data_IF_208581342238
#
_entry.id   IF_208581342238
#
_cell.length_a   1.000
_cell.length_b   1.000
_cell.length_c   1.000
_cell.angle_alpha   90.00
_cell.angle_beta   90.00
_cell.angle_gamma   90.00
#
_symmetry.space_group_name_H-M   'P 1'
#
loop_
_entity.id
_entity.type
_entity.pdbx_description
1 polymer ?
#
# COMPACT_ATOMS: atom_id res chain seq x y z
N UNK A 1 3.10 9.29 -11.82
CA UNK A 1 2.17 9.02 -12.58
C UNK A 1 2.73 7.73 -13.61
N UNK A 2 1.87 7.01 -13.43
CA UNK A 2 1.41 6.03 -14.33
C UNK A 2 0.29 5.51 -14.94
N UNK A 3 0.19 5.57 -16.55
CA UNK A 3 -1.25 5.61 -16.86
C UNK A 3 -0.67 4.26 -18.49
N UNK A 4 -1.60 3.67 -18.33
CA UNK A 4 -1.64 2.67 -19.29
C UNK A 4 -3.00 1.97 -19.66
N UNK A 5 -3.78 3.05 -20.48
CA UNK A 5 -4.95 2.96 -20.88
C UNK A 5 -6.19 3.28 -20.14
N UNK A 6 -7.08 2.71 -20.19
CA UNK A 6 -8.56 3.14 -19.09
C UNK A 6 -8.04 2.76 -17.28
N UNK A 7 -7.45 1.66 -17.12
CA UNK A 7 -7.83 0.96 -15.98
C UNK A 7 -6.33 1.18 -15.38
N UNK A 8 -5.03 1.19 -15.73
CA UNK A 8 -4.01 2.08 -15.08
C UNK A 8 -3.98 3.09 -15.45
N UNK A 9 -4.52 3.97 -13.83
CA UNK A 9 -3.84 5.14 -13.97
C UNK A 9 -3.30 5.29 -11.92
N UNK A 10 -2.18 5.24 -12.16
CA UNK A 10 -1.36 5.36 -10.35
C UNK A 10 -0.70 5.59 -9.97
N UNK A 11 -0.12 6.68 -9.08
CA UNK A 11 1.26 6.65 -8.66
C UNK A 11 1.76 5.81 -8.14
N UNK A 12 2.68 5.76 -8.30
CA UNK A 12 3.69 4.39 -7.95
C UNK A 12 4.48 5.05 -6.62
N UNK A 13 4.50 4.74 -5.84
CA UNK A 13 5.67 4.40 -4.50
C UNK A 13 6.68 3.41 -4.17
N UNK A 14 7.73 3.37 -4.41
CA UNK A 14 8.36 2.12 -5.02
C UNK A 14 9.42 2.24 -3.90
N UNK A 15 9.45 1.44 -2.84
CA UNK A 15 10.99 1.26 -2.15
C UNK A 15 11.72 -0.16 -2.13
N UNK A 16 13.23 -0.03 -2.30
CA UNK A 16 14.35 -0.69 -2.36
C UNK A 16 14.52 -1.26 -1.05
N UNK A 17 14.33 -2.21 -0.71
CA UNK A 17 14.19 -2.57 0.14
C UNK A 17 14.70 -4.38 0.68
N UNK A 18 16.35 -4.96 1.20
CA UNK A 18 16.48 -6.20 1.16
C UNK A 18 16.95 -6.68 -0.50
N UNK A 19 17.14 -5.82 -1.62
CA UNK A 19 17.23 -6.31 -2.83
C UNK A 19 15.90 -6.26 -3.54
N UNK A 20 14.84 -6.02 -2.94
CA UNK A 20 13.41 -6.49 -3.50
C UNK A 20 12.84 -4.93 -3.64
N UNK A 21 12.32 -4.85 -4.91
CA UNK A 21 11.04 -3.52 -4.93
C UNK A 21 10.23 -3.70 -4.40
N UNK A 22 9.63 -3.10 -3.58
CA UNK A 22 8.48 -3.28 -2.76
C UNK A 22 7.55 -2.17 -3.14
N UNK A 23 6.18 -2.56 -3.93
CA UNK A 23 5.03 -1.51 -4.23
C UNK A 23 4.20 -1.48 -2.88
N UNK A 24 3.72 -0.07 -3.43
CA UNK A 24 2.69 0.25 -2.42
C UNK A 24 1.15 -0.78 -2.13
N UNK A 25 0.34 -1.09 -0.92
CA UNK A 25 -0.56 -1.36 -1.25
C UNK A 25 -1.63 -0.38 -1.52
N UNK A 26 -1.80 0.82 -1.80
CA UNK A 26 -2.65 1.78 -1.46
C UNK A 26 -2.53 2.16 -3.09
N UNK A 27 -3.81 2.27 -3.88
CA UNK A 27 -4.10 2.38 -4.62
C UNK A 27 -4.64 4.02 -4.88
N UNK A 28 -3.31 4.72 -5.09
CA UNK A 28 -3.03 6.39 -5.12
C UNK A 28 -3.74 6.35 -7.09
N UNK A 29 -4.96 7.24 -7.10
CA UNK A 29 -4.88 7.20 -8.37
C UNK A 29 -4.34 8.86 -8.92
N UNK A 30 -3.15 8.72 -10.08
CA UNK A 30 -2.62 10.20 -10.83
C UNK A 30 -3.89 10.76 -11.40
N UNK A 31 -3.79 12.09 -11.25
CA UNK A 31 -4.21 13.00 -12.39
C UNK A 31 -4.06 12.65 -14.01
N UNK A 32 -4.69 12.90 -14.45
CA UNK A 32 -5.22 12.30 -15.74
C UNK A 32 -5.77 13.18 -17.20
N UNK A 33 -5.55 14.46 -16.99
CA UNK A 33 -6.25 15.56 -17.22
C UNK A 33 -4.84 16.04 -17.86
N UNK A 34 -4.64 16.95 -18.90
CA UNK A 34 -3.80 17.67 -19.87
C UNK A 34 -2.85 18.82 -19.12
N UNK A 35 -3.04 19.29 -17.89
CA UNK A 35 -2.17 20.37 -17.23
C UNK A 35 -1.58 19.53 -16.43
N UNK A 36 -0.38 21.03 -15.77
CA UNK A 36 1.03 20.06 -15.09
C UNK A 36 0.41 20.18 -14.10
N UNK A 37 1.22 18.77 -13.70
CA UNK A 37 0.83 18.71 -12.02
C UNK A 37 2.25 18.20 -11.12
N UNK A 38 2.06 18.65 -10.18
CA UNK A 38 3.35 18.63 -8.68
C UNK A 38 3.04 17.17 -8.09
N UNK A 39 3.60 16.46 -8.22
CA UNK A 39 3.51 14.92 -6.99
C UNK A 39 5.13 15.31 -6.22
N UNK A 40 4.60 14.85 -5.00
CA UNK A 40 5.46 15.00 -3.89
C UNK A 40 5.73 14.03 -2.59
N UNK A 41 7.02 13.50 -2.72
CA UNK A 41 6.72 12.42 -1.77
C UNK A 41 7.89 13.00 -0.59
N UNK A 42 7.15 12.92 0.94
CA UNK A 42 7.45 13.27 2.10
C UNK A 42 7.84 11.86 3.35
N UNK A 43 8.85 11.72 3.40
CA UNK A 43 8.92 10.88 4.26
C UNK A 43 9.98 11.35 5.67
N UNK A 44 9.51 10.92 6.88
CA UNK A 44 9.82 11.27 8.05
C UNK A 44 10.49 9.98 8.48
N UNK A 45 11.82 10.41 9.48
CA UNK A 45 12.32 9.32 10.19
C UNK A 45 11.93 8.51 11.51
N UNK A 46 10.35 8.81 11.51
CA UNK A 46 9.66 7.70 12.29
C UNK A 46 8.88 6.75 11.67
N UNK A 47 9.18 6.45 10.31
CA UNK A 47 8.32 5.42 9.76
C UNK A 47 7.32 5.76 9.15
N UNK A 48 6.85 6.90 9.07
CA UNK A 48 5.75 7.60 8.43
C UNK A 48 5.90 7.67 7.21
N UNK A 49 4.88 8.48 5.87
CA UNK A 49 4.86 9.03 4.83
C UNK A 49 3.65 9.88 4.35
N UNK A 50 4.20 10.50 3.30
CA UNK A 50 2.78 11.47 3.05
C UNK A 50 3.19 11.58 1.46
N UNK A 51 2.36 10.89 0.42
CA UNK A 51 1.84 12.03 -0.62
C UNK A 51 1.41 13.08 -0.93
N UNK A 52 1.95 13.48 -1.82
CA UNK A 52 0.96 15.36 -2.08
C UNK A 52 0.89 15.60 -3.80
N UNK A 53 -0.50 15.25 -4.33
CA UNK A 53 -0.45 15.73 -5.38
C UNK A 53 -0.69 17.67 -5.54
N UNK A 54 -0.30 18.37 -6.28
CA UNK A 54 -1.09 19.77 -6.12
C UNK A 54 -0.53 20.40 -4.76
N UNK A 55 0.67 20.23 -3.96
CA UNK A 55 0.88 20.63 -2.62
C UNK A 55 -0.53 19.77 -1.66
N UNK A 56 -1.52 19.18 -2.19
CA UNK A 56 -2.62 18.32 -1.38
C UNK A 56 -2.31 17.40 -0.98
N UNK A 57 -2.84 16.49 0.01
CA UNK A 57 -2.41 15.46 0.80
C UNK A 57 -2.93 14.36 0.55
N UNK A 58 -2.62 13.53 -0.76
CA UNK A 58 -3.97 12.53 -1.10
C UNK A 58 -3.47 11.35 -0.46
N UNK A 59 -2.59 10.84 0.23
CA UNK A 59 -2.39 9.81 1.03
C UNK A 59 -1.50 9.75 2.12
N UNK A 60 -1.44 9.32 3.48
CA UNK A 60 -0.37 9.36 4.23
C UNK A 60 -0.56 8.02 5.01
N UNK A 61 0.16 7.54 5.66
CA UNK A 61 0.43 6.25 6.63
C UNK A 61 1.82 6.07 7.20
N UNK A 62 1.77 4.78 7.74
CA UNK A 62 3.04 4.33 8.35
C UNK A 62 3.76 3.50 7.25
N UNK A 63 4.98 3.14 7.22
CA UNK A 63 5.98 2.24 5.73
C UNK A 63 5.27 0.88 5.88
N UNK A 64 5.66 0.58 7.44
CA UNK A 64 5.17 -1.01 8.01
C UNK A 64 4.04 -1.55 7.23
N UNK A 65 3.24 -0.54 7.71
CA UNK A 65 1.63 -0.98 7.08
C UNK A 65 1.57 -0.70 5.70
N UNK A 66 1.86 0.03 5.03
CA UNK A 66 1.33 0.24 3.34
C UNK A 66 2.60 -0.76 2.11
N UNK A 67 3.89 -1.19 2.78
CA UNK A 67 4.53 -1.80 2.33
C UNK A 67 4.91 -2.97 3.17
N UNK A 68 5.07 -3.97 2.23
CA UNK A 68 5.46 -5.86 2.89
C UNK A 68 7.19 -5.24 3.50
N UNK A 69 7.41 -4.78 4.33
CA UNK A 69 8.67 -4.41 4.81
C UNK A 69 9.43 -5.74 5.58
N UNK A 70 8.66 -6.04 6.60
CA UNK A 70 8.58 -7.54 7.46
C UNK A 70 7.46 -8.42 7.61
N UNK A 71 8.11 -9.57 7.96
CA UNK A 71 6.76 -10.45 8.14
C UNK A 71 5.72 -10.39 8.77
N UNK A 72 4.82 -11.00 8.38
CA UNK A 72 3.77 -11.15 9.24
C UNK A 72 3.81 -10.92 10.94
N UNK A 73 3.03 -9.51 11.65
CA UNK A 73 3.13 -9.55 12.61
C UNK A 73 2.64 -10.44 13.68
N UNK A 74 1.53 -11.21 13.42
CA UNK A 74 0.79 -12.53 13.72
C UNK A 74 1.03 -13.85 12.93
N UNK A 75 0.97 -14.75 13.18
CA UNK A 75 1.28 -16.78 12.84
C UNK A 75 0.51 -16.63 13.27
N UNK A 76 -0.60 -17.89 11.85
CA UNK A 76 -1.90 -18.56 12.51
C UNK A 76 -1.01 -19.93 13.87
N UNK A 77 -1.90 -20.17 14.70
CA UNK A 77 -0.89 -21.36 15.92
C UNK A 77 -1.37 -22.52 15.30
N UNK A 78 -0.08 -23.14 15.24
CA UNK A 78 0.39 -24.53 14.12
C UNK A 78 -0.13 -25.78 15.28
N UNK A 79 -0.81 -25.23 16.28
CA UNK A 79 -1.68 -26.05 17.04
C UNK A 79 -3.48 -26.16 16.77
N UNK A 80 -3.70 -25.08 16.45
CA UNK A 80 -5.30 -24.69 16.09
C UNK A 80 -5.78 -25.58 15.24
N UNK A 81 -6.40 -26.64 15.78
CA UNK A 81 -7.05 -27.69 14.96
C UNK A 81 -8.24 -26.97 14.93
N UNK A 82 -9.34 -27.34 14.08
CA UNK A 82 -10.98 -26.90 14.05
C UNK A 82 -11.55 -27.68 15.01
N UNK A 83 -12.25 -27.58 15.79
CA UNK A 83 -13.06 -27.79 16.63
C UNK A 83 -14.38 -29.38 16.01
N UNK A 84 -14.28 -30.35 16.60
CA UNK A 84 -15.23 -31.42 16.07
C UNK A 84 -16.62 -31.16 16.12
N UNK A 85 -17.26 -29.88 16.77
CA UNK A 85 -18.61 -29.43 17.05
C UNK A 85 -18.49 -28.01 15.98
N UNK A 86 -17.66 -28.19 14.75
CA UNK A 86 -17.62 -26.74 14.48
C UNK A 86 -18.88 -27.31 13.02
N UNK A 87 -19.87 -26.41 13.19
CA UNK A 87 -20.98 -25.89 12.30
C UNK A 87 -20.57 -25.15 10.65
N UNK A 88 -20.15 -25.96 9.94
CA UNK A 88 -19.83 -25.47 8.79
C UNK A 88 -21.28 -24.54 7.62
N UNK A 89 -22.73 -24.98 8.12
CA UNK A 89 -23.29 -24.80 7.21
C UNK A 89 -23.55 -23.03 7.49
N UNK A 90 -24.30 -22.71 6.03
CA UNK A 90 -24.30 -21.28 5.38
C UNK A 90 -26.30 -20.95 6.30
N UNK A 91 -25.66 -19.65 7.03
CA UNK A 91 -27.03 -19.36 7.66
C UNK A 91 -28.12 -19.04 6.64
#
# INVERSE_FOLDING_TARGET
PDICGPGTKKVHVIFNYKGNNLLTKKDIRCKDDELTHLYTLILHSDNTYEVRIDNSKVESGNLEDDWDFLPAKTIKDPEAKKPEDWDDREK
#
